data_IF_146024061495
#
_entry.id   IF_146024061495
#
_cell.length_a   1.000
_cell.length_b   1.000
_cell.length_c   1.000
_cell.angle_alpha   90.00
_cell.angle_beta   90.00
_cell.angle_gamma   90.00
#
_symmetry.space_group_name_H-M   'P 1'
#
loop_
_entity.id
_entity.type
_entity.pdbx_description
1 polymer ?
#
# COMPACT_ATOMS: atom_id res chain seq x y z
N UNK A 1 116.70 -32.24 18.70
CA UNK A 1 115.96 -31.11 18.05
C UNK A 1 114.59 -30.69 18.03
N UNK A 2 114.17 -30.09 18.91
CA UNK A 2 112.95 -30.02 19.42
C UNK A 2 112.07 -28.57 18.61
N UNK A 3 111.33 -29.41 17.76
CA UNK A 3 109.96 -28.41 16.89
C UNK A 3 109.00 -28.71 17.82
N UNK A 4 108.95 -29.03 18.45
CA UNK A 4 107.48 -28.98 19.47
C UNK A 4 107.31 -27.87 20.16
N UNK A 5 108.38 -26.74 20.19
CA UNK A 5 108.34 -25.84 21.09
C UNK A 5 107.41 -24.37 19.94
N UNK A 6 107.95 -24.79 18.60
CA UNK A 6 107.62 -23.66 17.65
C UNK A 6 106.06 -23.39 17.55
N UNK A 7 105.59 -24.40 17.21
CA UNK A 7 104.27 -24.94 17.17
C UNK A 7 103.45 -24.22 18.53
N UNK A 8 103.75 -24.52 19.92
CA UNK A 8 103.38 -23.83 20.87
C UNK A 8 103.29 -22.37 20.95
N UNK A 9 104.18 -21.80 20.46
CA UNK A 9 103.86 -19.95 20.45
C UNK A 9 103.21 -19.58 19.34
N UNK A 10 103.39 -20.35 18.58
CA UNK A 10 102.33 -19.65 17.06
C UNK A 10 100.93 -20.14 17.40
N UNK A 11 100.56 -21.31 18.09
CA UNK A 11 98.82 -21.38 18.64
C UNK A 11 98.77 -20.62 19.86
N UNK A 12 99.72 -20.29 20.63
CA UNK A 12 99.14 -18.93 21.76
C UNK A 12 98.96 -17.56 20.94
N UNK A 13 99.79 -17.15 19.91
CA UNK A 13 99.48 -16.21 19.48
C UNK A 13 98.32 -16.09 18.60
N UNK A 14 97.82 -16.55 17.91
CA UNK A 14 96.55 -17.55 17.30
C UNK A 14 95.07 -17.46 18.07
N UNK A 15 95.87 -18.00 19.32
CA UNK A 15 94.72 -18.08 20.41
C UNK A 15 94.54 -16.65 21.11
N UNK A 16 95.50 -15.69 21.20
CA UNK A 16 95.65 -14.21 22.12
C UNK A 16 94.94 -13.22 20.94
N UNK A 17 95.06 -13.36 19.73
CA UNK A 17 94.39 -12.31 18.91
C UNK A 17 93.22 -13.11 18.55
N UNK A 18 92.83 -14.52 18.27
CA UNK A 18 91.61 -15.04 17.44
C UNK A 18 90.45 -14.57 18.79
N UNK A 19 90.49 -15.05 20.46
CA UNK A 19 89.42 -15.17 21.34
C UNK A 19 88.97 -13.52 21.22
N UNK A 20 89.55 -12.28 21.18
CA UNK A 20 89.07 -10.89 21.41
C UNK A 20 88.47 -10.60 20.37
N UNK A 21 88.96 -11.37 18.95
CA UNK A 21 88.52 -10.75 17.19
C UNK A 21 87.09 -11.09 17.10
N UNK A 22 87.00 -12.76 17.63
CA UNK A 22 85.95 -13.59 17.40
C UNK A 22 84.59 -12.83 18.83
N UNK A 23 85.60 -12.42 19.44
CA UNK A 23 84.20 -11.82 20.90
C UNK A 23 83.67 -10.13 20.13
N UNK A 24 84.57 -9.50 19.45
CA UNK A 24 84.37 -8.29 18.77
C UNK A 24 83.14 -8.04 17.47
N UNK A 25 83.42 -9.48 16.38
CA UNK A 25 82.93 -9.86 15.19
C UNK A 25 81.23 -10.09 16.13
N UNK A 26 81.37 -11.46 16.83
CA UNK A 26 80.29 -11.66 17.92
C UNK A 26 79.37 -10.26 17.85
N UNK A 27 80.15 -9.85 18.89
CA UNK A 27 79.37 -8.73 19.35
C UNK A 27 78.59 -7.31 18.05
N UNK A 28 79.29 -7.04 17.23
CA UNK A 28 78.76 -6.69 15.72
C UNK A 28 77.76 -7.49 15.47
N UNK A 29 77.78 -8.65 15.49
CA UNK A 29 76.52 -9.41 14.33
C UNK A 29 75.25 -9.46 15.43
N UNK A 30 75.38 -9.80 17.15
CA UNK A 30 74.71 -9.22 17.97
C UNK A 30 73.79 -8.42 17.97
N UNK A 31 74.71 -7.04 17.57
CA UNK A 31 73.73 -5.47 17.17
C UNK A 31 73.58 -5.40 16.11
N UNK A 32 73.70 -6.07 14.80
CA UNK A 32 72.77 -6.21 14.20
C UNK A 32 71.67 -6.70 13.67
N UNK A 33 71.50 -8.04 14.15
CA UNK A 33 70.67 -9.03 14.94
C UNK A 33 69.44 -8.41 15.60
N UNK A 34 69.59 -7.77 16.48
CA UNK A 34 68.57 -7.24 17.49
C UNK A 34 68.05 -6.01 16.83
N UNK A 35 68.92 -5.18 16.49
CA UNK A 35 68.25 -4.09 15.03
C UNK A 35 67.96 -4.43 14.26
N UNK A 36 68.14 -5.23 13.40
CA UNK A 36 67.34 -6.48 12.26
C UNK A 36 65.87 -6.73 13.02
N UNK A 37 65.60 -7.50 13.94
CA UNK A 37 64.66 -7.80 15.06
C UNK A 37 64.11 -6.64 15.31
N UNK A 38 64.51 -5.49 15.41
CA UNK A 38 63.47 -4.62 16.14
C UNK A 38 62.93 -3.76 14.68
N UNK A 39 63.54 -3.53 13.74
CA UNK A 39 62.58 -2.94 12.60
C UNK A 39 61.78 -4.14 12.34
N UNK A 40 62.23 -5.27 12.00
CA UNK A 40 60.89 -6.70 11.33
C UNK A 40 59.76 -6.62 12.60
N UNK A 41 60.41 -6.16 13.59
CA UNK A 41 58.78 -6.20 14.72
C UNK A 41 58.20 -4.84 14.89
N UNK A 42 58.39 -3.57 13.93
CA UNK A 42 57.86 -2.27 14.13
C UNK A 42 57.90 -2.62 12.59
N UNK A 43 58.07 -3.22 12.00
CA UNK A 43 57.46 -3.04 10.68
C UNK A 43 56.09 -4.23 10.84
N UNK A 44 56.08 -5.29 11.03
CA UNK A 44 55.06 -6.24 11.98
C UNK A 44 53.82 -5.41 12.74
N UNK A 45 54.30 -4.37 13.39
CA UNK A 45 52.95 -3.70 14.16
C UNK A 45 52.73 -2.68 13.26
N UNK A 46 53.34 -2.02 11.95
CA UNK A 46 52.50 -1.30 11.54
C UNK A 46 51.74 -1.77 10.05
N UNK A 47 52.29 -3.10 9.84
CA UNK A 47 51.64 -3.85 8.96
C UNK A 47 49.92 -4.19 9.25
N UNK A 48 49.89 -4.84 11.01
CA UNK A 48 49.10 -4.93 11.24
C UNK A 48 48.29 -4.01 12.05
N UNK A 49 48.73 -2.83 12.44
CA UNK A 49 47.67 -1.75 12.37
C UNK A 49 46.84 -1.31 11.15
N UNK A 50 47.66 -1.44 10.05
CA UNK A 50 47.01 -1.03 8.65
C UNK A 50 46.22 -2.09 8.28
N UNK A 51 46.17 -3.03 8.75
CA UNK A 51 45.63 -4.63 8.49
C UNK A 51 44.01 -4.50 9.19
N UNK A 52 44.12 -4.30 10.66
CA UNK A 52 43.07 -3.91 11.69
C UNK A 52 42.14 -2.29 11.32
N UNK A 53 42.78 -1.52 10.42
CA UNK A 53 42.64 -0.31 10.16
C UNK A 53 41.60 -0.85 9.13
N UNK A 54 41.99 -1.30 7.94
CA UNK A 54 41.65 -1.72 6.74
C UNK A 54 40.15 -3.06 6.61
N UNK A 55 40.13 -3.83 8.00
CA UNK A 55 39.18 -4.40 8.74
C UNK A 55 38.23 -3.87 9.03
N UNK A 56 38.34 -2.84 9.64
CA UNK A 56 37.39 -2.22 10.36
C UNK A 56 36.45 -0.93 9.36
N UNK A 57 37.58 -0.97 8.29
CA UNK A 57 36.56 0.35 7.34
C UNK A 57 36.16 -0.78 6.50
N UNK A 58 36.23 -2.12 5.59
CA UNK A 58 35.90 -3.43 5.45
C UNK A 58 34.22 -3.40 6.21
N UNK A 59 34.30 -3.58 7.33
CA UNK A 59 33.26 -3.87 8.40
C UNK A 59 32.38 -2.58 8.67
N UNK A 60 32.91 -1.42 8.57
CA UNK A 60 31.56 -0.14 8.33
C UNK A 60 30.98 -0.09 7.26
N UNK A 61 31.94 -0.35 5.82
CA UNK A 61 31.69 -0.26 4.64
C UNK A 61 30.55 -1.12 4.20
N UNK A 62 30.71 -2.67 4.91
CA UNK A 62 29.40 -3.77 5.20
C UNK A 62 28.19 -3.54 5.51
N UNK A 63 28.83 -2.51 7.23
CA UNK A 63 27.65 -2.32 7.99
C UNK A 63 26.39 -1.32 7.32
N UNK A 64 27.38 -0.54 6.45
CA UNK A 64 26.28 0.16 5.51
C UNK A 64 25.47 0.08 4.47
N UNK A 65 26.23 -1.01 3.76
CA UNK A 65 25.80 -1.87 2.62
C UNK A 65 24.49 -2.33 2.99
N UNK A 66 25.12 -2.99 4.02
CA UNK A 66 23.97 -3.73 4.87
C UNK A 66 21.91 -3.18 5.45
N UNK A 67 22.53 -2.03 5.89
CA UNK A 67 21.33 -1.04 6.50
C UNK A 67 20.32 -0.36 5.37
N UNK A 68 21.44 -0.28 3.88
CA UNK A 68 21.03 0.73 2.32
C UNK A 68 19.93 -1.05 2.10
N UNK A 69 20.43 -1.74 1.96
CA UNK A 69 20.09 -3.10 1.49
C UNK A 69 18.53 -3.49 2.67
N UNK A 70 18.67 -3.50 3.57
CA UNK A 70 17.40 -3.56 4.75
C UNK A 70 16.06 -2.79 4.27
N UNK A 71 16.68 -1.13 4.65
CA UNK A 71 15.80 0.17 4.63
C UNK A 71 15.20 0.05 2.97
N UNK A 72 15.74 -0.21 1.58
CA UNK A 72 15.88 -0.86 0.65
C UNK A 72 14.46 -1.50 0.45
N UNK A 73 14.55 -3.03 1.19
CA UNK A 73 13.84 -3.77 1.39
C UNK A 73 12.46 -3.31 1.72
N UNK A 74 12.30 -2.51 3.26
CA UNK A 74 11.42 -2.10 3.92
C UNK A 74 10.40 -1.11 3.06
N UNK A 75 10.93 -0.16 2.48
CA UNK A 75 10.53 0.76 1.18
C UNK A 75 9.78 0.03 0.81
N UNK A 76 10.22 -1.01 -0.35
CA UNK A 76 9.27 -1.34 -0.92
C UNK A 76 8.68 -2.66 -0.57
N UNK A 77 8.27 -3.21 0.58
CA UNK A 77 7.26 -3.53 1.06
C UNK A 77 6.13 -2.65 1.60
N UNK A 78 6.40 -1.59 1.84
CA UNK A 78 5.39 -0.78 2.54
C UNK A 78 4.54 -0.46 0.93
N UNK A 79 5.57 -0.26 0.15
CA UNK A 79 4.79 0.84 -1.07
C UNK A 79 3.85 -0.36 -1.47
N UNK A 80 4.24 -1.62 -1.81
CA UNK A 80 3.31 -2.59 -2.08
C UNK A 80 2.38 -3.04 -1.56
N UNK A 81 2.40 -3.17 0.13
CA UNK A 81 1.24 -3.07 1.15
C UNK A 81 0.13 -2.05 0.47
N UNK A 82 0.45 -0.99 0.06
CA UNK A 82 -0.75 0.08 -0.60
C UNK A 82 -1.49 -0.37 -1.20
N UNK A 83 -0.43 -0.61 -2.62
CA UNK A 83 -1.38 -1.25 -3.75
C UNK A 83 -1.71 -2.65 -3.80
N UNK A 84 -1.32 -3.22 -2.26
CA UNK A 84 -2.09 -4.67 -2.63
C UNK A 84 -3.70 -4.07 -1.50
N UNK A 85 -3.13 -3.18 -0.49
CA UNK A 85 -4.81 -3.18 0.18
C UNK A 85 -5.80 -2.40 -0.79
N UNK A 86 -5.35 -1.34 -1.63
CA UNK A 86 -6.07 -0.75 -2.75
C UNK A 86 -6.75 -1.76 -3.34
N UNK A 87 -6.04 -2.88 -4.22
CA UNK A 87 -6.48 -3.75 -4.76
C UNK A 87 -7.70 -4.72 -4.14
N UNK A 88 -7.36 -5.16 -3.14
CA UNK A 88 -7.85 -5.88 -2.12
C UNK A 88 -10.05 -5.38 -1.70
N UNK A 89 -9.40 -3.87 -1.36
CA UNK A 89 -10.78 -2.98 -0.87
C UNK A 89 -11.66 -2.95 -2.26
N UNK A 90 -11.13 -2.92 -3.86
CA UNK A 90 -11.52 -2.98 -4.87
C UNK A 90 -12.35 -3.85 -5.09
N UNK A 91 -12.14 -5.28 -5.13
CA UNK A 91 -12.35 -6.61 -5.28
C UNK A 91 -13.23 -7.31 -4.43
N UNK A 92 -12.93 -6.66 -3.06
CA UNK A 92 -13.85 -6.91 -2.10
C UNK A 92 -15.17 -5.92 -2.76
N UNK A 93 -15.50 -4.92 -2.98
CA UNK A 93 -16.84 -4.06 -3.29
C UNK A 93 -16.93 -4.51 -4.81
N UNK A 94 -16.30 -5.15 -6.10
CA UNK A 94 -16.49 -4.99 -7.30
C UNK A 94 -17.49 -6.91 -6.65
N UNK A 95 -17.06 -7.57 -6.00
CA UNK A 95 -17.53 -9.09 -6.06
C UNK A 95 -19.22 -8.51 -5.63
N UNK A 96 -19.17 -7.78 -4.51
CA UNK A 96 -19.99 -7.67 -3.71
C UNK A 96 -21.60 -7.20 -4.82
N UNK A 97 -20.71 -6.17 -5.77
CA UNK A 97 -21.93 -5.40 -6.84
C UNK A 97 -22.03 -6.92 -7.75
N UNK A 98 -21.38 -7.69 -8.17
CA UNK A 98 -21.65 -8.82 -9.10
C UNK A 98 -22.31 -10.11 -8.50
N UNK A 99 -22.89 -9.89 -7.32
CA UNK A 99 -23.49 -10.85 -6.51
C UNK A 99 -24.75 -11.09 -7.06
N UNK A 100 -25.73 -12.03 -7.16
CA UNK A 100 -26.86 -12.11 -7.77
C UNK A 100 -28.21 -12.06 -6.59
N UNK A 101 -28.94 -11.39 -6.87
CA UNK A 101 -30.13 -10.97 -5.96
C UNK A 101 -30.53 -12.06 -4.60
N UNK A 102 -30.00 -11.94 -3.75
CA UNK A 102 -30.58 -13.44 -2.68
C UNK A 102 -31.56 -12.69 -1.17
N UNK A 103 -32.56 -13.45 -1.13
CA UNK A 103 -33.42 -13.03 -0.06
C UNK A 103 -32.67 -12.86 1.11
N UNK A 104 -31.28 -13.78 1.11
CA UNK A 104 -30.55 -13.45 2.40
C UNK A 104 -29.91 -12.09 2.52
N UNK A 105 -29.72 -11.54 1.21
CA UNK A 105 -28.67 -10.19 0.89
C UNK A 105 -29.09 -9.20 2.31
N UNK A 106 -29.99 -8.85 2.94
CA UNK A 106 -29.91 -8.12 4.38
C UNK A 106 -28.71 -8.28 5.50
N UNK A 107 -28.92 -9.34 5.58
CA UNK A 107 -27.34 -9.59 6.45
C UNK A 107 -26.47 -9.55 5.93
N UNK A 108 -26.58 -10.53 4.66
CA UNK A 108 -25.13 -10.22 4.04
C UNK A 108 -24.18 -8.55 3.79
N UNK A 109 -25.35 -7.41 3.74
CA UNK A 109 -24.70 -6.14 3.56
C UNK A 109 -24.46 -5.71 4.47
N UNK A 110 -25.03 -6.11 5.79
CA UNK A 110 -24.31 -5.65 7.17
C UNK A 110 -23.08 -5.92 7.61
N UNK A 111 -22.55 -7.78 6.85
CA UNK A 111 -21.20 -8.08 7.09
C UNK A 111 -20.62 -6.99 6.15
N UNK A 112 -21.04 -7.11 4.80
CA UNK A 112 -19.99 -6.72 3.74
C UNK A 112 -19.52 -5.47 4.31
N UNK A 113 -20.50 -4.93 4.64
CA UNK A 113 -20.35 -3.17 5.31
C UNK A 113 -19.09 -3.33 6.50
N UNK A 114 -19.03 -4.21 7.27
CA UNK A 114 -18.38 -4.52 8.12
C UNK A 114 -16.77 -4.96 7.83
N UNK A 115 -16.71 -5.76 6.41
CA UNK A 115 -15.69 -6.23 6.17
C UNK A 115 -14.94 -5.00 5.12
N UNK A 116 -16.41 -4.07 4.41
CA UNK A 116 -15.50 -2.90 3.52
C UNK A 116 -14.99 -2.10 4.64
N UNK A 117 -15.34 -1.94 5.96
CA UNK A 117 -14.85 -0.83 6.63
C UNK A 117 -13.57 -1.47 7.64
N UNK A 118 -13.69 -2.84 7.73
CA UNK A 118 -12.10 -3.44 7.82
C UNK A 118 -11.19 -3.21 7.00
N UNK A 119 -11.77 -3.09 5.65
CA UNK A 119 -10.61 -3.41 4.33
C UNK A 119 -9.87 -1.62 3.99
N UNK A 120 -10.81 -0.62 4.30
CA UNK A 120 -10.51 0.36 4.69
C UNK A 120 -9.33 0.93 5.78
N UNK A 121 -9.77 0.73 7.01
CA UNK A 121 -8.83 0.43 7.99
C UNK A 121 -7.37 0.44 7.45
N UNK A 122 -7.14 -1.29 7.01
CA UNK A 122 -6.25 -1.35 6.17
C UNK A 122 -5.41 -0.84 4.93
N UNK A 123 -6.40 -0.40 4.21
CA UNK A 123 -5.88 0.70 3.56
C UNK A 123 -4.69 1.98 4.19
N UNK A 124 -5.83 2.78 5.22
CA UNK A 124 -5.23 3.98 5.49
C UNK A 124 -4.17 3.94 6.75
N UNK A 125 -3.40 2.07 7.18
CA UNK A 125 -2.64 1.83 7.63
C UNK A 125 -1.75 1.62 6.78
N UNK A 126 -1.68 1.00 5.33
CA UNK A 126 -1.14 1.14 4.71
C UNK A 126 -0.50 2.46 4.25
N UNK A 127 -1.27 3.22 4.10
CA UNK A 127 -0.92 4.43 3.23
C UNK A 127 -0.07 5.04 4.40
N UNK A 128 -0.35 5.17 5.81
CA UNK A 128 0.68 5.53 6.73
C UNK A 128 1.75 5.30 6.93
N UNK A 129 1.88 3.33 6.82
CA UNK A 129 3.26 2.96 6.68
C UNK A 129 4.04 3.80 5.17
N UNK A 130 3.57 3.53 4.14
CA UNK A 130 4.15 3.74 2.43
C UNK A 130 4.49 5.52 3.06
N UNK A 131 3.55 6.45 3.61
CA UNK A 131 4.24 7.81 3.91
C UNK A 131 5.17 8.11 4.76
N UNK A 132 5.59 7.17 5.62
CA UNK A 132 6.35 7.27 6.98
C UNK A 132 7.74 7.40 6.02
N UNK A 133 7.58 5.71 5.28
CA UNK A 133 9.07 5.44 3.97
C UNK A 133 9.19 6.23 2.44
N UNK A 134 8.16 7.35 2.78
CA UNK A 134 8.29 7.98 2.04
C UNK A 134 9.51 9.19 1.96
N UNK A 135 10.54 9.81 0.74
CA UNK A 135 11.26 10.70 0.58
C UNK A 135 10.41 12.33 0.97
N UNK A 136 11.59 12.90 1.88
CA UNK A 136 11.54 14.50 2.13
C UNK A 136 10.56 15.14 0.98
N UNK A 137 10.58 14.73 -0.41
CA UNK A 137 10.24 15.66 -1.31
C UNK A 137 8.47 15.42 -1.50
N UNK A 138 8.00 15.17 -0.32
CA UNK A 138 6.58 15.15 -0.06
C UNK A 138 6.06 14.38 -2.05
N UNK A 139 6.57 13.84 -2.81
CA UNK A 139 5.84 13.87 -4.29
C UNK A 139 5.13 12.06 -3.92
N UNK A 140 5.70 11.27 -3.44
CA UNK A 140 5.35 9.94 -3.28
C UNK A 140 4.25 9.69 -2.38
N UNK A 141 4.45 10.51 -1.11
CA UNK A 141 2.98 11.06 0.01
C UNK A 141 1.76 11.16 -0.59
N UNK A 142 1.72 12.20 -1.54
CA UNK A 142 0.75 12.99 -2.56
C UNK A 142 0.11 12.07 -3.12
N UNK A 143 0.86 11.48 -4.09
CA UNK A 143 0.97 10.14 -4.77
C UNK A 143 0.25 9.15 -4.06
N UNK A 144 0.63 8.49 -2.97
CA UNK A 144 0.19 7.61 -2.00
C UNK A 144 -1.19 8.38 -1.41
N UNK A 145 -1.58 9.29 -1.22
CA UNK A 145 -2.66 10.09 -0.82
C UNK A 145 -4.06 10.17 -1.53
N UNK A 146 -3.41 10.54 -3.02
CA UNK A 146 -4.18 10.23 -4.42
C UNK A 146 -4.56 8.79 -4.20
N UNK A 147 -4.14 7.53 -4.25
CA UNK A 147 -4.66 6.20 -4.25
C UNK A 147 -5.21 5.53 -3.64
N UNK A 148 -5.25 6.47 -1.85
CA UNK A 148 -6.23 6.45 -0.67
C UNK A 148 -7.24 7.07 -1.43
N UNK A 149 -7.75 7.93 -1.70
CA UNK A 149 -8.63 8.83 -1.88
C UNK A 149 -9.69 8.60 -2.74
N UNK A 150 -9.00 7.97 -4.16
CA UNK A 150 -9.83 7.28 -4.83
C UNK A 150 -10.22 6.20 -4.88
N UNK A 151 -9.40 5.55 -3.98
CA UNK A 151 -9.47 3.82 -3.24
C UNK A 151 -11.13 3.83 -3.01
N UNK A 152 -11.05 4.78 -2.26
CA UNK A 152 -12.00 4.95 -0.70
C UNK A 152 -13.32 5.50 -1.55
N UNK A 153 -13.64 6.94 -2.54
CA UNK A 153 -13.73 6.93 -3.21
C UNK A 153 -15.15 5.67 -4.04
N UNK A 154 -14.37 5.33 -5.07
CA UNK A 154 -14.64 4.13 -5.65
C UNK A 154 -15.43 3.06 -4.47
N UNK A 155 -14.80 2.87 -3.58
CA UNK A 155 -15.22 1.43 -3.00
C UNK A 155 -16.51 2.07 -2.51
N UNK A 156 -17.19 3.46 -2.27
CA UNK A 156 -18.22 4.32 -1.08
C UNK A 156 -19.25 4.24 -2.53
N UNK A 157 -18.89 4.42 -3.93
CA UNK A 157 -19.38 4.51 -4.86
C UNK A 157 -20.02 3.07 -5.22
N UNK A 158 -19.51 2.07 -5.45
CA UNK A 158 -19.67 0.70 -5.21
C UNK A 158 -20.76 -0.02 -4.31
N UNK A 159 -20.41 0.45 -3.47
CA UNK A 159 -21.11 -0.01 -2.14
C UNK A 159 -22.74 0.73 -2.04
N UNK A 160 -22.52 2.06 -2.45
CA UNK A 160 -24.02 2.30 -2.97
C UNK A 160 -24.53 2.04 -3.95
N UNK A 161 -23.73 1.57 -4.87
CA UNK A 161 -24.30 1.01 -5.76
C UNK A 161 -25.36 -0.44 -5.62
N UNK A 162 -24.72 -0.75 -5.17
CA UNK A 162 -25.05 -2.60 -4.60
C UNK A 162 -26.45 -2.19 -3.65
N UNK A 163 -26.49 -1.09 -2.96
CA UNK A 163 -27.54 -0.53 -1.96
C UNK A 163 -28.66 -0.20 -3.02
N UNK A 164 -28.67 0.30 -3.96
CA UNK A 164 -29.51 0.73 -5.03
C UNK A 164 -30.09 -0.45 -5.71
N UNK A 165 -29.01 -1.29 -6.19
CA UNK A 165 -29.68 -2.62 -7.08
C UNK A 165 -30.53 -3.54 -5.58
N UNK A 166 -29.64 -3.44 -4.69
CA UNK A 166 -30.54 -4.21 -3.75
C UNK A 166 -32.26 -4.13 -3.51
N UNK A 167 -32.42 -3.01 -3.28
CA UNK A 167 -33.14 -2.02 -3.16
C UNK A 167 -34.57 -1.90 -4.31
N UNK A 168 -33.83 -2.08 -5.43
CA UNK A 168 -34.69 -2.26 -6.89
C UNK A 168 -35.31 -3.77 -6.94
N UNK A 169 -34.02 -4.69 -6.25
CA UNK A 169 -35.08 -6.44 -6.65
C UNK A 169 -35.62 -6.40 -4.96
N UNK A 170 -35.12 -5.59 -4.12
CA UNK A 170 -36.52 -6.25 -2.83
C UNK A 170 -37.69 -5.55 -3.51
N UNK A 171 -37.95 -4.52 -4.47
CA UNK A 171 -39.54 -4.29 -4.86
C UNK A 171 -39.73 -5.19 -6.06
N UNK A 172 -38.76 -5.47 -6.54
CA UNK A 172 -39.55 -6.42 -7.67
C UNK A 172 -39.81 -7.58 -7.46
N UNK A 173 -39.91 -7.64 -6.39
CA UNK A 173 -39.47 -9.26 -5.44
C UNK A 173 -40.83 -8.99 -5.08
N UNK A 174 -41.34 -8.41 -4.28
CA UNK A 174 -42.85 -7.58 -3.52
C UNK A 174 -43.70 -7.63 -4.68
N UNK A 175 -43.47 -7.06 -6.11
CA UNK A 175 -44.25 -7.33 -7.48
C UNK A 175 -44.41 -7.96 -7.45
N UNK A 176 -43.60 -9.31 -7.49
CA UNK A 176 -43.74 -10.96 -8.22
C UNK A 176 -44.06 -11.42 -7.40
N UNK A 177 -44.91 -11.45 -5.89
CA UNK A 177 -45.04 -12.57 -4.91
C UNK A 177 -46.31 -13.28 -5.52
N UNK A 178 -46.42 -14.77 -5.12
CA UNK A 178 -47.86 -15.11 -5.86
C UNK A 178 -49.31 -14.65 -5.12
N UNK A 179 -50.41 -14.46 -6.06
CA UNK A 179 -51.48 -14.06 -5.45
C UNK A 179 -52.54 -14.53 -4.21
N UNK A 180 -51.67 -16.09 -4.09
CA UNK A 180 -52.38 -16.55 -2.98
C UNK A 180 -51.78 -15.98 -1.00
N UNK A 181 -52.46 -15.00 -1.18
CA UNK A 181 -52.37 -14.04 0.28
C UNK A 181 -51.84 -13.20 0.07
N UNK A 182 -50.98 -12.60 -0.65
CA UNK A 182 -50.12 -10.99 -0.69
C UNK A 182 -50.61 -10.22 -1.72
N UNK A 183 -51.91 -10.50 -2.12
CA UNK A 183 -52.94 -9.49 -3.23
C UNK A 183 -52.38 -7.80 -2.85
N UNK A 184 -52.79 -7.28 -1.49
CA UNK A 184 -52.75 -5.88 -1.16
C UNK A 184 -51.32 -5.51 -1.28
N UNK A 185 -49.80 -6.38 -0.63
CA UNK A 185 -48.99 -5.88 -0.36
C UNK A 185 -48.33 -5.86 -2.04
N UNK A 186 -48.45 -6.64 -2.87
CA UNK A 186 -48.27 -6.93 -4.23
C UNK A 186 -48.54 -5.64 -5.04
N UNK A 187 -50.24 -5.40 -4.63
CA UNK A 187 -50.30 -3.96 -5.30
C UNK A 187 -49.54 -2.93 -5.12
N UNK A 188 -49.58 -2.62 -3.55
CA UNK A 188 -48.65 -1.40 -3.21
C UNK A 188 -47.35 -1.54 -3.69
N UNK A 189 -46.63 -2.67 -4.07
CA UNK A 189 -45.23 -2.83 -4.49
C UNK A 189 -45.19 -2.27 -6.37
N UNK A 190 -46.37 -2.90 -6.96
CA UNK A 190 -46.31 -2.56 -8.38
C UNK A 190 -46.80 -0.93 -8.58
N UNK A 191 -47.29 -0.49 -7.37
CA UNK A 191 -47.94 1.45 -7.59
C UNK A 191 -46.53 2.01 -7.26
N UNK A 192 -45.96 1.79 -6.22
CA UNK A 192 -44.77 2.34 -6.06
C UNK A 192 -43.86 2.17 -7.15
N UNK A 193 -43.92 1.15 -7.97
CA UNK A 193 -42.85 0.81 -9.30
C UNK A 193 -43.18 1.81 -10.47
N UNK A 194 -44.45 1.81 -10.25
CA UNK A 194 -45.28 2.89 -10.91
C UNK A 194 -45.07 4.51 -10.95
N UNK A 195 -45.39 4.92 -9.98
CA UNK A 195 -44.63 5.89 -9.63
C UNK A 195 -43.05 6.32 -9.50
N UNK A 196 -42.15 5.40 -9.38
CA UNK A 196 -40.85 5.83 -9.27
C UNK A 196 -40.75 5.80 -11.13
N UNK A 197 -41.41 5.17 -12.14
CA UNK A 197 -41.32 5.15 -13.38
C UNK A 197 -41.56 6.82 -13.57
N UNK A 198 -42.80 7.01 -13.24
CA UNK A 198 -43.32 8.54 -13.49
C UNK A 198 -42.34 9.38 -13.20
N UNK A 199 -41.59 9.27 -11.78
CA UNK A 199 -40.47 10.54 -11.55
C UNK A 199 -39.49 10.19 -12.23
N UNK A 200 -39.35 9.09 -12.91
CA UNK A 200 -37.76 9.20 -13.48
C UNK A 200 -38.38 9.41 -14.97
N UNK A 201 -39.56 9.38 -15.64
CA UNK A 201 -39.91 9.78 -16.68
C UNK A 201 -39.65 11.27 -16.68
N UNK A 202 -41.14 11.98 -15.72
CA UNK A 202 -40.67 13.48 -15.20
C UNK A 202 -39.27 14.35 -14.88
N UNK A 203 -38.56 13.73 -14.84
CA UNK A 203 -36.89 14.05 -14.56
C UNK A 203 -36.48 13.82 -15.93
N UNK A 204 -36.35 12.53 -16.52
CA UNK A 204 -35.83 12.80 -18.22
C UNK A 204 -36.18 14.11 -19.33
N UNK A 205 -37.59 14.34 -19.27
CA UNK A 205 -37.88 15.13 -19.73
C UNK A 205 -37.69 16.71 -19.42
N UNK A 206 -37.86 17.11 -17.97
CA UNK A 206 -37.29 17.96 -17.12
C UNK A 206 -36.03 18.54 -17.02
N UNK A 207 -34.81 17.74 -17.21
CA UNK A 207 -33.53 17.16 -16.77
C UNK A 207 -32.72 16.42 -17.99
N UNK A 208 -32.47 16.71 -19.37
CA UNK A 208 -32.11 15.65 -20.20
C UNK A 208 -30.98 15.91 -19.87
N UNK A 209 -29.91 16.74 -19.03
CA UNK A 209 -28.68 16.38 -19.06
C UNK A 209 -28.20 16.66 -17.21
N UNK A 210 -29.69 15.90 -16.52
CA UNK A 210 -28.73 15.89 -15.22
C UNK A 210 -27.77 14.80 -14.93
N UNK A 211 -26.34 15.64 -14.88
CA UNK A 211 -25.58 15.11 -14.22
C UNK A 211 -25.91 14.96 -12.62
N UNK A 212 -25.99 16.06 -11.96
CA UNK A 212 -26.00 16.73 -10.45
C UNK A 212 -26.68 15.99 -9.76
N UNK A 213 -26.45 15.98 -8.17
CA UNK A 213 -26.94 15.60 -6.74
C UNK A 213 -28.28 16.07 -6.58
N UNK A 214 -29.04 15.13 -6.13
CA UNK A 214 -30.03 16.04 -5.10
C UNK A 214 -29.46 17.01 -3.75
N UNK A 215 -30.51 18.51 -3.65
CA UNK A 215 -31.50 18.98 -3.94
C UNK A 215 -31.22 19.47 -5.85
N UNK A 216 -32.42 19.34 -6.65
CA UNK A 216 -32.61 20.16 -7.75
C UNK A 216 -33.02 21.61 -7.00
N UNK A 217 -32.09 22.16 -7.57
CA UNK A 217 -32.67 23.87 -7.94
C UNK A 217 -33.83 23.75 -8.70
N UNK A 218 -34.73 24.66 -8.67
CA UNK A 218 -35.48 24.94 -9.18
C UNK A 218 -36.67 24.31 -9.60
N UNK A 219 -36.97 23.02 -8.84
CA UNK A 219 -37.88 21.58 -9.12
C UNK A 219 -39.26 22.04 -10.09
N UNK A 220 -39.47 21.96 -11.20
CA UNK A 220 -41.02 21.69 -11.87
C UNK A 220 -42.07 21.36 -10.88
N UNK A 221 -42.91 22.19 -11.21
CA UNK A 221 -44.05 21.18 -10.16
C UNK A 221 -44.57 20.10 -10.80
N UNK A 222 -44.35 19.36 -11.86
CA UNK A 222 -44.46 17.80 -12.61
C UNK A 222 -43.48 16.67 -11.95
N UNK A 223 -42.51 17.32 -11.31
CA UNK A 223 -41.35 16.73 -10.75
C UNK A 223 -41.18 16.61 -9.15
N UNK A 224 -42.04 17.94 -8.40
CA UNK A 224 -42.57 17.89 -7.60
C UNK A 224 -43.63 16.86 -7.25
N UNK A 225 -44.89 17.12 -7.90
CA UNK A 225 -45.96 16.09 -7.59
C UNK A 225 -45.36 14.99 -7.83
N UNK A 226 -44.67 14.43 -8.69
CA UNK A 226 -44.35 12.88 -9.29
C UNK A 226 -43.29 12.44 -8.10
N UNK A 227 -42.33 13.52 -7.19
CA UNK A 227 -41.57 13.03 -6.19
C UNK A 227 -42.22 12.93 -5.02
N UNK A 228 -43.82 13.93 -4.97
CA UNK A 228 -44.42 13.39 -3.43
C UNK A 228 -45.39 12.41 -3.60
N UNK A 229 -45.70 11.68 -5.14
CA UNK A 229 -46.31 10.23 -5.23
C UNK A 229 -45.45 9.57 -5.20
N UNK A 230 -44.48 9.06 -5.60
CA UNK A 230 -43.25 8.51 -5.53
C UNK A 230 -43.48 8.18 -3.65
N UNK A 231 -42.85 9.17 -3.13
CA UNK A 231 -42.41 9.45 -1.25
C UNK A 231 -43.67 8.39 -0.68
N UNK A 232 -45.07 8.83 -1.37
CA UNK A 232 -46.56 8.67 -0.82
C UNK A 232 -46.87 6.99 -1.28
N UNK A 233 -45.94 6.57 -2.31
CA UNK A 233 -46.28 5.33 -2.31
C UNK A 233 -45.12 4.17 -1.82
N UNK A 234 -44.04 4.85 -1.83
CA UNK A 234 -42.97 4.28 -0.97
C UNK A 234 -43.27 4.24 1.02
N UNK A 235 -43.83 5.17 0.83
CA UNK A 235 -44.51 5.16 2.66
C UNK A 235 -45.91 3.90 2.73
N UNK A 236 -46.10 3.80 2.18
CA UNK A 236 -47.17 2.55 2.13
C UNK A 236 -46.41 1.30 2.18
N UNK A 237 -45.16 1.33 1.54
CA UNK A 237 -44.14 -0.15 2.68
C UNK A 237 -43.70 -0.28 3.33
N UNK A 238 -43.71 0.50 4.44
CA UNK A 238 -43.02 1.10 5.43
C UNK A 238 -42.56 0.07 6.25
N UNK A 239 -43.60 -0.86 6.84
CA UNK A 239 -43.86 -2.13 7.44
C UNK A 239 -42.60 -3.73 6.67
N UNK A 240 -42.73 -3.20 5.20
CA UNK A 240 -41.89 -4.21 4.89
C UNK A 240 -40.52 -3.77 4.07
N UNK A 241 -40.66 -2.64 3.14
CA UNK A 241 -39.35 -2.05 2.96
C UNK A 241 -38.32 -0.92 3.96
N UNK A 242 -37.54 -1.33 4.26
CA UNK A 242 -36.66 -0.52 5.23
C UNK A 242 -36.69 1.11 4.72
N UNK A 243 -36.37 1.84 5.36
CA UNK A 243 -36.49 3.38 5.42
C UNK A 243 -34.74 3.66 4.69
N UNK A 244 -33.93 3.08 4.65
CA UNK A 244 -32.80 2.82 3.74
C UNK A 244 -33.36 2.77 2.40
N UNK A 245 -33.27 1.54 2.24
CA UNK A 245 -33.97 1.37 1.25
C UNK A 245 -35.18 1.95 0.04
N UNK A 246 -35.91 2.43 0.78
CA UNK A 246 -36.67 3.53 0.12
C UNK A 246 -36.45 4.63 -0.09
N UNK A 247 -35.61 5.11 0.23
CA UNK A 247 -34.64 6.54 0.19
C UNK A 247 -33.41 5.81 -1.15
N UNK A 248 -32.75 5.23 -1.19
CA UNK A 248 -32.25 4.68 -2.41
C UNK A 248 -33.21 4.53 -3.34
N UNK A 249 -34.33 3.70 -3.31
CA UNK A 249 -35.13 3.72 -4.35
C UNK A 249 -35.39 4.61 -5.15
N UNK A 250 -35.76 6.17 -4.05
CA UNK A 250 -36.29 7.40 -4.28
C UNK A 250 -34.55 7.52 -5.47
N UNK A 251 -33.61 7.94 -4.61
CA UNK A 251 -32.37 8.01 -5.43
C UNK A 251 -32.01 7.51 -6.90
N UNK A 252 -32.49 6.27 -7.06
CA UNK A 252 -32.24 5.63 -8.44
C UNK A 252 -33.42 6.11 -9.44
N UNK A 253 -34.60 6.41 -8.67
CA UNK A 253 -35.74 6.85 -9.74
C UNK A 253 -34.97 8.39 -10.20
N UNK A 254 -34.66 9.21 -9.35
CA UNK A 254 -34.46 10.87 -9.55
C UNK A 254 -33.12 10.51 -10.56
N UNK A 255 -31.91 10.00 -9.90
CA UNK A 255 -30.21 10.11 -11.00
C UNK A 255 -30.36 9.07 -11.72
N UNK A 256 -31.05 8.09 -12.35
CA UNK A 256 -31.14 7.07 -12.60
C UNK A 256 -30.36 5.86 -12.85
N UNK A 257 -29.90 4.75 -13.29
CA UNK A 257 -28.72 3.52 -12.91
C UNK A 257 -27.41 4.87 -12.88
N UNK A 258 -26.80 4.40 -11.54
CA UNK A 258 -25.68 4.60 -11.76
C UNK A 258 -24.61 4.57 -12.45
N UNK A 259 -24.25 3.51 -13.30
CA UNK A 259 -23.46 2.85 -13.82
C UNK A 259 -23.27 3.53 -15.55
N UNK A 260 -24.71 4.35 -16.02
CA UNK A 260 -24.43 5.32 -17.07
C UNK A 260 -24.28 6.44 -16.91
N UNK A 261 -23.51 6.96 -15.84
CA UNK A 261 -22.99 8.22 -15.76
C UNK A 261 -21.87 8.17 -15.73
N UNK A 262 -21.33 9.61 -16.53
CA UNK A 262 -20.15 10.33 -16.41
C UNK A 262 -19.80 10.31 -15.39
N UNK A 263 -19.76 10.42 -14.39
CA UNK A 263 -18.96 10.01 -13.22
C UNK A 263 -18.89 9.06 -12.51
N UNK A 264 -19.21 7.74 -12.76
CA UNK A 264 -19.19 6.55 -12.34
C UNK A 264 -17.56 6.11 -13.47
N UNK A 265 -17.38 6.15 -14.51
CA UNK A 265 -16.57 6.32 -15.40
C UNK A 265 -15.50 7.13 -14.56
N UNK A 266 -15.83 8.37 -14.43
CA UNK A 266 -14.27 9.28 -14.14
C UNK A 266 -13.96 8.90 -12.54
N UNK A 267 -14.49 7.87 -11.78
CA UNK A 267 -14.24 7.83 -10.18
C UNK A 267 -13.49 6.25 -11.13
N UNK A 268 -13.60 5.64 -11.43
CA UNK A 268 -12.92 4.61 -12.30
C UNK A 268 -11.65 4.90 -12.76
N UNK A 269 -11.53 5.57 -13.72
CA UNK A 269 -10.35 6.12 -14.37
C UNK A 269 -9.69 6.98 -13.58
N UNK A 270 -10.39 7.61 -12.54
CA UNK A 270 -9.44 8.37 -11.14
C UNK A 270 -8.45 7.49 -10.76
N UNK A 271 -9.39 6.11 -9.97
CA UNK A 271 -8.45 5.19 -9.45
C UNK A 271 -7.22 4.92 -10.07
N UNK A 272 -7.26 4.56 -11.42
CA UNK A 272 -6.29 3.70 -12.22
C UNK A 272 -5.18 4.56 -12.63
N UNK A 273 -5.93 6.03 -12.70
CA UNK A 273 -4.86 7.01 -13.13
C UNK A 273 -3.86 7.47 -12.01
N UNK A 274 -4.73 7.18 -10.70
CA UNK A 274 -4.06 6.94 -9.47
C UNK A 274 -2.91 6.25 -8.99
N UNK A 275 -3.16 4.87 -9.46
CA UNK A 275 -2.42 3.56 -9.22
C UNK A 275 -1.36 3.87 -9.94
N UNK A 276 -1.33 4.15 -11.36
CA UNK A 276 -0.32 4.37 -12.29
C UNK A 276 1.26 5.53 -12.08
N UNK A 277 -0.13 6.75 -11.23
CA UNK A 277 0.94 7.64 -10.92
C UNK A 277 2.05 7.70 -9.66
N UNK A 278 0.56 6.84 -9.35
CA UNK A 278 2.18 6.37 -7.91
C UNK A 278 2.88 5.32 -8.09
N UNK A 279 2.60 4.09 -9.12
CA UNK A 279 4.18 2.90 -9.86
C UNK A 279 4.84 3.90 -10.11
N UNK A 280 4.33 5.15 -11.08
CA UNK A 280 5.40 5.84 -11.48
C UNK A 280 6.67 6.96 -10.70
N UNK A 281 5.60 6.93 -9.14
CA UNK A 281 6.90 7.75 -8.17
C UNK A 281 7.53 6.79 -7.71
N UNK A 282 7.04 5.98 -7.41
CA UNK A 282 7.66 4.56 -6.67
C UNK A 282 8.88 4.08 -7.62
N UNK A 283 8.97 3.98 -8.99
CA UNK A 283 9.74 3.88 -9.88
C UNK A 283 10.98 4.79 -9.95
N UNK A 284 10.54 6.40 -9.75
CA UNK A 284 11.34 6.79 -9.48
C UNK A 284 12.46 6.97 -8.80
N UNK A 285 11.79 6.17 -7.22
CA UNK A 285 12.92 6.52 -5.63
C UNK A 285 13.33 5.66 -5.89
N UNK A 286 12.96 4.25 -5.95
CA UNK A 286 13.71 2.95 -6.34
C UNK A 286 15.18 2.95 -7.33
N UNK A 287 14.92 4.03 -8.09
CA UNK A 287 15.52 4.15 -9.56
C UNK A 287 17.24 4.50 -8.62
N UNK A 288 16.88 6.02 -7.78
CA UNK A 288 17.83 7.35 -7.49
C UNK A 288 18.17 6.73 -6.45
N UNK A 289 17.84 5.36 -6.09
CA UNK A 289 18.40 5.04 -4.50
C UNK A 289 19.74 3.50 -5.27
#
# INVERSE_FOLDING_TARGET
MDLQGAGAIAAAAVAAFGIPTAIVIGRWQLRAAVRGAEATAQAGLKTAEATYRAAVDSARAQAEATDQHWSKGIRRDAYIALLMASHTLSELVQSYTSAPASPDRFNKLTEFDAECRSAQTALRGAYLIAALEAPDDGRLEREALEVLNATIKYARLRVRRAALDQAAATLQHLAEIPVSGAGPLRELARHAELELARLQTAISINYPDLVSALPLQDEPQEVSDAMGAARLALARLDEHVPAGERDALLEVAVLGHMVDRPAWRAVVDDLDDARDAYVRAVKSVVAHH
#
